data_IF_875765286415
#
_entry.id   IF_875765286415
#
_cell.length_a   1.000
_cell.length_b   1.000
_cell.length_c   1.000
_cell.angle_alpha   90.00
_cell.angle_beta   90.00
_cell.angle_gamma   90.00
#
_symmetry.space_group_name_H-M   'P 1'
#
loop_
_entity.id
_entity.type
_entity.pdbx_description
1 polymer ?
#
# COMPACT_ATOMS: atom_id res chain seq x y z
N UNK A 1 38.80 -33.26 -7.30
CA UNK A 1 39.33 -31.60 -6.73
C UNK A 1 38.20 -30.80 -6.84
N UNK A 2 37.59 -30.63 -5.75
CA UNK A 2 36.82 -29.41 -5.24
C UNK A 2 37.98 -28.31 -4.91
N UNK A 3 38.05 -27.58 -5.98
CA UNK A 3 38.38 -26.24 -6.13
C UNK A 3 37.39 -24.87 -5.64
N UNK A 4 37.14 -25.69 -4.18
CA UNK A 4 37.75 -23.78 -3.21
C UNK A 4 38.86 -23.22 -3.63
N UNK A 5 38.29 -22.13 -4.04
CA UNK A 5 39.24 -20.42 -3.44
C UNK A 5 38.96 -19.46 -4.75
N UNK A 6 38.25 -20.09 -5.95
CA UNK A 6 37.68 -18.61 -6.55
C UNK A 6 37.01 -17.70 -6.24
N UNK A 7 36.93 -16.44 -5.15
CA UNK A 7 35.99 -15.75 -5.14
C UNK A 7 35.10 -15.39 -6.25
N UNK A 8 34.82 -16.07 -7.20
CA UNK A 8 34.30 -15.43 -8.85
C UNK A 8 33.09 -14.22 -8.21
N UNK A 9 33.60 -13.40 -8.28
CA UNK A 9 33.19 -12.07 -7.89
C UNK A 9 31.44 -12.01 -8.62
N UNK A 10 30.46 -11.90 -8.22
CA UNK A 10 29.19 -11.91 -8.13
C UNK A 10 28.50 -10.85 -9.51
N UNK A 11 29.77 -9.88 -9.28
CA UNK A 11 29.44 -8.52 -10.50
C UNK A 11 30.49 -8.71 -11.36
N UNK A 12 31.33 -9.27 -11.55
CA UNK A 12 32.16 -9.30 -12.92
C UNK A 12 32.17 -9.31 -14.28
N UNK A 13 32.21 -8.56 -14.86
CA UNK A 13 32.22 -8.57 -16.35
C UNK A 13 32.89 -9.68 -16.76
N UNK A 14 33.58 -10.30 -16.86
CA UNK A 14 34.61 -11.11 -17.28
C UNK A 14 33.86 -12.73 -17.21
N UNK A 15 33.02 -12.99 -16.42
CA UNK A 15 32.06 -14.20 -15.95
C UNK A 15 30.88 -13.70 -16.89
N UNK A 16 30.41 -13.03 -17.39
CA UNK A 16 28.89 -12.84 -17.68
C UNK A 16 28.28 -13.59 -18.59
N UNK A 17 28.95 -14.13 -19.81
CA UNK A 17 28.23 -14.70 -20.62
C UNK A 17 28.21 -16.01 -20.32
N UNK A 18 28.80 -16.28 -19.33
CA UNK A 18 29.16 -17.97 -18.38
C UNK A 18 27.22 -18.11 -17.79
N UNK A 19 27.15 -16.85 -17.35
CA UNK A 19 26.09 -16.33 -15.82
C UNK A 19 24.88 -16.26 -16.53
N UNK A 20 24.93 -15.01 -18.04
CA UNK A 20 23.49 -15.08 -18.35
C UNK A 20 22.48 -15.66 -18.66
N UNK A 21 22.59 -17.41 -18.55
CA UNK A 21 21.29 -18.09 -18.82
C UNK A 21 20.45 -18.03 -16.96
N UNK A 22 21.67 -18.45 -16.28
CA UNK A 22 20.66 -18.19 -15.26
C UNK A 22 20.88 -17.47 -14.39
N UNK A 23 21.08 -16.03 -14.35
CA UNK A 23 20.56 -14.98 -14.06
C UNK A 23 19.43 -14.28 -14.54
N UNK A 24 19.33 -14.96 -15.98
CA UNK A 24 17.63 -14.61 -16.65
C UNK A 24 16.47 -15.69 -15.48
N UNK A 25 16.90 -16.66 -15.65
CA UNK A 25 16.34 -17.57 -15.02
C UNK A 25 15.79 -17.50 -13.76
N UNK A 26 16.62 -16.78 -12.97
CA UNK A 26 16.29 -16.43 -11.62
C UNK A 26 15.90 -15.36 -11.72
N UNK A 27 16.13 -14.23 -12.12
CA UNK A 27 15.43 -13.13 -12.66
C UNK A 27 13.45 -13.22 -13.25
N UNK A 28 13.06 -14.12 -13.67
CA UNK A 28 11.66 -14.57 -14.05
C UNK A 28 11.41 -15.55 -12.95
N UNK A 29 12.00 -16.14 -12.28
CA UNK A 29 11.86 -16.86 -11.41
C UNK A 29 11.28 -16.83 -9.76
N UNK A 30 12.20 -15.41 -9.44
CA UNK A 30 11.70 -14.51 -8.52
C UNK A 30 10.65 -13.03 -9.10
N UNK A 31 10.26 -13.36 -9.85
CA UNK A 31 9.44 -12.46 -10.77
C UNK A 31 8.07 -12.86 -11.01
N UNK A 32 7.74 -14.08 -11.05
CA UNK A 32 6.96 -15.56 -11.33
C UNK A 32 6.73 -15.72 -9.52
N UNK A 33 7.38 -15.85 -8.25
CA UNK A 33 6.83 -16.25 -7.39
C UNK A 33 6.68 -14.55 -6.86
N UNK A 34 6.84 -13.66 -7.21
CA UNK A 34 6.44 -12.58 -6.54
C UNK A 34 5.11 -12.03 -6.88
N UNK A 35 4.18 -12.55 -7.75
CA UNK A 35 3.05 -12.40 -8.55
C UNK A 35 1.70 -13.08 -7.39
N UNK A 36 2.50 -14.31 -6.56
CA UNK A 36 1.08 -14.77 -5.48
C UNK A 36 1.28 -13.72 -4.67
N UNK A 37 0.99 -12.36 -5.01
CA UNK A 37 0.57 -11.11 -4.04
C UNK A 37 -1.03 -11.08 -3.55
N UNK A 38 -1.04 -10.42 -2.07
CA UNK A 38 -2.39 -9.94 -2.43
C UNK A 38 -3.14 -9.62 -3.54
N UNK A 39 -4.72 -9.93 -3.74
CA UNK A 39 -5.60 -9.87 -4.59
C UNK A 39 -4.92 -8.34 -4.65
N UNK A 40 -5.26 -7.78 -6.10
CA UNK A 40 -5.19 -5.99 -6.05
C UNK A 40 -6.29 -5.43 -5.50
N UNK A 41 -7.60 -6.13 -5.55
CA UNK A 41 -8.86 -6.14 -4.98
C UNK A 41 -8.50 -5.45 -3.18
N UNK A 42 -7.60 -6.55 -2.59
CA UNK A 42 -7.70 -6.54 -1.29
C UNK A 42 -6.23 -5.50 -1.01
N UNK A 43 -5.86 -5.09 -1.77
CA UNK A 43 -4.85 -4.23 -1.73
C UNK A 43 -5.73 -2.54 -1.68
N UNK A 44 -6.78 -2.34 -2.44
CA UNK A 44 -7.23 -1.26 -2.98
C UNK A 44 -8.22 -1.29 -1.68
N UNK A 45 -8.86 -2.34 -0.66
CA UNK A 45 -9.36 -2.27 0.92
C UNK A 45 -8.09 -2.42 2.09
N UNK A 46 -6.82 -1.91 1.82
CA UNK A 46 -5.94 -1.96 2.43
C UNK A 46 -5.79 -0.07 2.88
N UNK A 47 -6.15 -0.01 4.53
CA UNK A 47 -5.96 1.63 4.86
C UNK A 47 -4.86 1.95 4.99
N UNK A 48 -4.55 2.47 4.10
CA UNK A 48 -3.31 3.84 3.26
C UNK A 48 -4.02 5.28 3.21
N UNK A 49 -3.07 6.01 3.46
CA UNK A 49 -3.21 7.64 3.44
C UNK A 49 -4.10 7.23 2.28
N UNK A 50 -4.06 7.35 1.35
CA UNK A 50 -4.95 7.37 0.11
C UNK A 50 -5.86 6.83 -0.04
N UNK A 51 -6.10 5.59 0.01
CA UNK A 51 -7.87 5.02 0.97
C UNK A 51 -8.31 5.69 1.55
N UNK A 52 -7.70 5.84 3.31
CA UNK A 52 -8.60 6.54 3.85
C UNK A 52 -9.24 8.00 3.09
N UNK A 53 -8.51 9.01 2.70
CA UNK A 53 -8.71 10.18 1.63
C UNK A 53 -10.25 9.86 1.00
N UNK A 54 -10.17 8.52 0.13
CA UNK A 54 -11.16 8.28 -0.64
C UNK A 54 -12.14 7.46 0.02
N UNK A 55 -11.97 7.10 1.42
CA UNK A 55 -13.36 6.35 2.40
C UNK A 55 -13.79 7.66 2.88
N UNK A 56 -13.37 8.75 3.16
CA UNK A 56 -14.13 10.44 3.46
C UNK A 56 -14.01 11.03 2.63
N UNK A 57 -14.31 10.72 0.50
CA UNK A 57 -14.56 11.48 -0.19
C UNK A 57 -14.13 12.46 -0.42
N UNK A 58 -12.43 12.67 0.12
CA UNK A 58 -11.81 13.95 -0.28
C UNK A 58 -10.85 13.84 -1.11
N UNK A 59 -10.12 14.82 -1.79
CA UNK A 59 -9.46 15.10 -2.70
C UNK A 59 -8.29 14.10 -2.65
N UNK A 60 -7.91 13.24 -3.26
CA UNK A 60 -6.64 12.72 -3.85
C UNK A 60 -5.39 13.15 -4.46
N UNK A 61 -6.05 14.51 -5.03
CA UNK A 61 -4.86 15.34 -5.91
C UNK A 61 -3.55 15.74 -5.50
N UNK A 62 -2.58 15.73 -5.92
CA UNK A 62 -1.63 15.91 -5.54
C UNK A 62 -1.61 17.42 -5.49
N UNK A 63 -1.35 18.28 -4.53
CA UNK A 63 -0.96 19.36 -4.09
C UNK A 63 -2.17 20.09 -3.64
N UNK A 64 -3.40 19.33 -3.69
CA UNK A 64 -4.10 19.93 -2.79
C UNK A 64 -4.27 20.23 -0.70
N UNK A 65 -4.25 20.90 -0.59
CA UNK A 65 -4.37 21.43 0.91
C UNK A 65 -5.36 21.03 2.43
N UNK A 66 -5.28 19.91 2.74
CA UNK A 66 -6.42 19.43 3.29
C UNK A 66 -6.14 20.24 5.00
N UNK A 67 -7.40 20.49 5.52
CA UNK A 67 -7.40 20.88 6.88
C UNK A 67 -8.18 19.52 7.89
N UNK A 68 -7.88 20.26 8.80
CA UNK A 68 -8.41 18.98 9.97
C UNK A 68 -9.79 19.27 10.14
N UNK A 69 -10.52 20.68 10.37
CA UNK A 69 -11.61 21.12 9.84
C UNK A 69 -12.60 20.25 8.80
N UNK A 70 -11.84 20.46 7.44
CA UNK A 70 -12.37 19.76 6.24
C UNK A 70 -12.58 18.19 6.53
N UNK A 71 -11.25 17.84 7.26
CA UNK A 71 -11.22 16.27 7.39
C UNK A 71 -12.68 15.69 8.14
N UNK A 72 -13.07 16.37 9.70
CA UNK A 72 -13.72 16.47 10.56
C UNK A 72 -15.63 16.38 9.65
N UNK A 73 -15.61 17.62 9.00
CA UNK A 73 -16.54 18.03 8.93
C UNK A 73 -17.38 16.99 7.49
N UNK A 74 -16.29 16.11 6.46
CA UNK A 74 -16.06 14.86 5.85
C UNK A 74 -16.75 13.60 6.37
N UNK A 75 -16.09 13.62 7.54
CA UNK A 75 -16.61 12.29 8.36
C UNK A 75 -17.78 12.36 9.10
N UNK A 76 -18.00 13.75 9.43
CA UNK A 76 -19.72 14.24 10.13
C UNK A 76 -20.72 13.96 9.30
N UNK A 77 -20.65 14.03 7.76
CA UNK A 77 -21.61 13.91 7.08
C UNK A 77 -21.79 12.45 6.75
N UNK A 78 -20.50 11.75 6.57
CA UNK A 78 -20.44 9.96 6.37
C UNK A 78 -20.79 9.49 7.45
N UNK A 79 -20.86 9.66 8.64
CA UNK A 79 -21.13 8.97 10.11
C UNK A 79 -22.68 8.92 9.87
N UNK A 80 -22.87 10.50 9.72
CA UNK A 80 -24.62 10.40 10.09
C UNK A 80 -25.32 9.83 9.29
N UNK A 81 -24.92 9.67 7.66
CA UNK A 81 -25.47 8.94 6.34
C UNK A 81 -25.33 7.05 6.65
N UNK A 82 -24.11 6.87 7.10
CA UNK A 82 -23.79 5.49 7.37
C UNK A 82 -24.23 4.50 8.88
N UNK A 83 -25.00 5.49 9.84
CA UNK A 83 -24.62 5.00 11.11
C UNK A 83 -25.89 4.07 11.58
N UNK A 84 -25.12 2.76 12.38
CA UNK A 84 -25.99 2.16 12.66
C UNK A 84 -27.24 2.01 12.88
N UNK A 85 -27.08 2.84 13.83
CA UNK A 85 -28.63 3.15 14.80
C UNK A 85 -29.90 3.79 13.44
N UNK A 86 -29.09 4.23 12.13
CA UNK A 86 -30.06 4.84 11.50
C UNK A 86 -30.52 3.59 10.04
N UNK A 87 -29.86 2.35 10.58
CA UNK A 87 -30.00 1.34 9.17
C UNK A 87 -28.64 1.00 8.77
N UNK A 88 -27.61 1.76 8.71
CA UNK A 88 -26.31 1.49 8.08
C UNK A 88 -25.82 0.47 8.58
N UNK A 89 -24.28 -0.12 7.94
CA UNK A 89 -23.73 -1.22 8.56
C UNK A 89 -22.63 -0.65 9.64
N UNK A 90 -22.37 -1.80 10.46
CA UNK A 90 -21.35 -1.77 11.22
C UNK A 90 -19.83 -1.77 10.58
N UNK A 91 -19.86 -2.52 9.92
CA UNK A 91 -18.76 -3.04 9.04
C UNK A 91 -18.14 -1.45 8.50
N UNK A 92 -18.91 -0.72 8.00
CA UNK A 92 -18.69 0.64 7.42
C UNK A 92 -18.29 1.55 7.81
N UNK A 93 -19.23 1.64 9.27
CA UNK A 93 -19.05 2.58 9.99
C UNK A 93 -17.60 2.34 10.81
N UNK A 94 -17.14 1.23 10.70
CA UNK A 94 -16.02 1.19 11.29
C UNK A 94 -14.84 0.98 10.68
N UNK A 95 -14.69 0.74 9.37
CA UNK A 95 -13.93 1.81 8.32
C UNK A 95 -13.54 3.21 8.26
N UNK A 96 -14.98 3.65 8.03
CA UNK A 96 -14.70 5.20 8.38
C UNK A 96 -14.39 5.99 9.64
N UNK A 97 -14.74 5.34 10.64
CA UNK A 97 -13.77 5.10 11.86
C UNK A 97 -12.19 5.51 11.93
N UNK A 98 -11.57 4.07 11.51
CA UNK A 98 -10.32 3.84 11.16
C UNK A 98 -9.62 4.67 10.35
N UNK A 99 -10.43 5.27 9.01
CA UNK A 99 -9.80 6.26 8.59
C UNK A 99 -9.61 7.22 8.46
N UNK A 100 -10.53 8.16 9.49
CA UNK A 100 -10.62 9.34 10.29
C UNK A 100 -9.12 9.30 11.48
N UNK A 101 -9.00 8.33 11.79
CA UNK A 101 -8.19 8.17 12.93
C UNK A 101 -7.21 8.29 12.15
N UNK A 102 -6.34 7.47 11.35
CA UNK A 102 -5.42 8.07 10.61
C UNK A 102 -5.11 8.97 10.12
N UNK A 103 -6.01 9.65 9.52
CA UNK A 103 -5.51 11.04 9.20
C UNK A 103 -5.54 11.99 10.19
N UNK A 104 -6.02 11.55 11.25
CA UNK A 104 -6.10 12.69 12.88
C UNK A 104 -4.77 12.42 13.14
N UNK A 105 -4.11 11.20 13.00
CA UNK A 105 -2.75 10.92 13.65
C UNK A 105 -1.88 11.77 13.17
N UNK A 106 -1.97 11.53 11.19
CA UNK A 106 -1.00 12.03 10.43
C UNK A 106 -1.10 13.59 10.90
N UNK A 107 -2.01 14.10 10.46
CA UNK A 107 -2.15 15.62 11.40
C UNK A 107 -1.46 16.22 12.57
N UNK A 108 -1.05 15.23 13.78
CA UNK A 108 -1.22 15.52 14.77
C UNK A 108 0.83 15.32 15.01
N UNK A 109 1.03 14.88 13.71
CA UNK A 109 2.18 14.33 13.91
C UNK A 109 3.09 15.54 13.33
N UNK A 110 2.38 16.19 12.42
CA UNK A 110 2.76 17.60 11.77
C UNK A 110 2.91 18.84 12.39
#
# INVERSE_FOLDING_TARGET
>A
MVMAGVLEDPFSADTLEMRQPTLIRRFVQRFRRRRRGMSFETLAHTMTLHGALRMLNLPTAPGHRLTLEQIREAYRELALANHPDSGGCDQTMRRLNEAYQLLKELYRRQ
#
